data_IF_963220069657
#
_entry.id   IF_963220069657
#
_cell.length_a   1.000
_cell.length_b   1.000
_cell.length_c   1.000
_cell.angle_alpha   90.00
_cell.angle_beta   90.00
_cell.angle_gamma   90.00
#
_symmetry.space_group_name_H-M   'P 1'
#
loop_
_entity.id
_entity.type
_entity.pdbx_description
1 polymer ?
#
# COMPACT_ATOMS: atom_id res chain seq x y z
N UNK A 1 14.06 -0.60 -5.91
CA UNK A 1 14.09 -1.80 -6.11
C UNK A 1 13.67 -1.83 -7.62
N UNK A 2 13.99 -2.09 -8.96
CA UNK A 2 13.60 -1.38 -10.30
C UNK A 2 12.56 -2.24 -10.67
N UNK A 3 11.40 -1.98 -10.07
CA UNK A 3 10.23 -2.28 -10.41
C UNK A 3 10.07 -2.77 -12.01
N UNK A 4 10.50 -1.94 -13.44
CA UNK A 4 10.44 -2.67 -14.41
C UNK A 4 11.33 -4.00 -14.61
N UNK A 5 12.21 -4.55 -13.89
CA UNK A 5 12.55 -6.01 -14.20
C UNK A 5 11.67 -6.99 -13.50
N UNK A 6 10.66 -6.73 -12.65
CA UNK A 6 9.43 -7.20 -11.78
C UNK A 6 8.77 -7.96 -12.75
N UNK A 7 8.00 -6.77 -13.61
CA UNK A 7 6.91 -7.19 -14.89
C UNK A 7 7.66 -7.46 -16.03
N UNK A 8 8.96 -7.65 -16.51
CA UNK A 8 9.08 -8.18 -17.75
C UNK A 8 9.59 -10.14 -17.53
N UNK A 9 9.12 -10.05 -16.83
CA UNK A 9 9.58 -11.58 -16.50
C UNK A 9 9.08 -12.79 -16.85
N UNK A 10 8.17 -12.89 -18.51
CA UNK A 10 8.20 -14.28 -18.89
C UNK A 10 8.02 -14.39 -19.91
N UNK A 11 8.93 -14.75 -20.78
CA UNK A 11 9.78 -15.34 -21.82
C UNK A 11 11.03 -15.62 -21.78
N UNK A 12 11.28 -17.10 -21.23
CA UNK A 12 12.84 -17.56 -21.40
C UNK A 12 12.16 -19.14 -22.30
N UNK A 13 12.26 -19.27 -23.08
CA UNK A 13 12.32 -20.56 -24.12
C UNK A 13 13.53 -20.83 -23.96
N UNK A 14 13.76 -22.13 -22.64
CA UNK A 14 15.57 -22.84 -22.50
C UNK A 14 15.28 -24.11 -24.50
N UNK A 15 16.22 -24.22 -25.14
CA UNK A 15 16.36 -25.14 -25.80
C UNK A 15 17.61 -25.73 -25.32
N UNK A 16 17.73 -27.05 -25.28
CA UNK A 16 18.86 -27.75 -25.35
C UNK A 16 18.91 -28.98 -24.12
N UNK A 17 19.71 -30.18 -24.30
CA UNK A 17 19.22 -31.32 -24.98
C UNK A 17 18.46 -32.68 -23.82
N UNK A 18 18.00 -33.59 -24.57
CA UNK A 18 17.25 -34.65 -24.12
C UNK A 18 17.88 -35.85 -23.45
N UNK A 19 17.73 -36.14 -22.15
CA UNK A 19 17.70 -37.57 -21.64
C UNK A 19 16.96 -37.59 -20.28
N UNK A 20 15.96 -38.65 -20.20
CA UNK A 20 15.76 -39.74 -18.90
C UNK A 20 14.46 -39.18 -18.44
N UNK A 21 13.79 -39.78 -18.91
CA UNK A 21 12.07 -39.61 -18.85
C UNK A 21 11.86 -40.22 -17.05
N UNK A 22 11.47 -39.03 -16.33
CA UNK A 22 10.67 -40.08 -14.59
C UNK A 22 9.42 -39.57 -14.59
N UNK A 23 8.47 -40.51 -14.85
CA UNK A 23 6.98 -40.54 -15.01
C UNK A 23 6.61 -39.09 -13.65
N UNK A 24 6.06 -38.56 -14.08
CA UNK A 24 4.93 -37.82 -13.41
C UNK A 24 3.60 -37.84 -12.68
N UNK A 25 4.16 -38.57 -11.38
CA UNK A 25 2.51 -38.83 -10.68
C UNK A 25 1.57 -37.56 -10.66
N UNK A 26 0.68 -38.33 -11.26
CA UNK A 26 -0.81 -37.12 -11.21
C UNK A 26 -1.09 -36.48 -9.71
N UNK A 27 -1.09 -35.70 -10.35
CA UNK A 27 -1.32 -34.24 -8.93
C UNK A 27 -3.20 -34.55 -8.76
N UNK A 28 -3.50 -35.41 -8.17
CA UNK A 28 -4.64 -35.81 -7.60
C UNK A 28 -5.15 -34.18 -7.19
N UNK A 29 -6.44 -33.54 -7.35
CA UNK A 29 -6.89 -32.49 -6.30
C UNK A 29 -7.22 -32.65 -4.94
N UNK A 30 -6.52 -32.51 -4.06
CA UNK A 30 -6.60 -32.53 -2.31
C UNK A 30 -6.31 -31.06 -2.21
N UNK A 31 -7.40 -30.77 -1.55
CA UNK A 31 -7.75 -29.23 -0.89
C UNK A 31 -6.72 -29.31 0.50
N UNK A 32 -5.73 -27.98 0.13
CA UNK A 32 -4.64 -27.87 0.53
C UNK A 32 -4.94 -27.54 2.35
N UNK A 33 -4.66 -28.45 3.05
CA UNK A 33 -4.75 -28.42 4.34
C UNK A 33 -3.51 -27.55 4.83
N UNK A 34 -3.53 -26.40 5.37
CA UNK A 34 -2.37 -25.61 5.77
C UNK A 34 -2.12 -25.70 6.85
N UNK A 35 -0.70 -26.60 7.11
CA UNK A 35 -0.13 -27.07 8.64
C UNK A 35 -0.96 -26.11 9.08
N UNK A 36 -1.31 -26.28 10.46
CA UNK A 36 -2.31 -25.71 11.72
C UNK A 36 -0.88 -25.44 12.69
N UNK A 37 -0.49 -24.08 12.37
CA UNK A 37 0.71 -23.55 13.44
C UNK A 37 -0.04 -23.43 15.11
N UNK A 38 0.50 -23.95 15.83
CA UNK A 38 0.50 -24.31 17.19
C UNK A 38 1.11 -23.13 17.70
N UNK A 39 0.65 -22.24 18.73
CA UNK A 39 1.92 -21.60 20.01
C UNK A 39 1.49 -21.70 21.59
N UNK A 40 2.01 -22.55 22.22
CA UNK A 40 2.20 -22.88 23.72
C UNK A 40 0.71 -23.93 23.65
N UNK A 41 0.83 -24.15 23.03
CA UNK A 41 -0.66 -25.98 23.13
C UNK A 41 -2.18 -25.52 22.81
N UNK A 42 -1.77 -24.20 22.28
CA UNK A 42 -3.32 -23.33 21.84
C UNK A 42 -3.64 -23.52 20.08
N UNK A 43 -4.22 -24.10 19.58
CA UNK A 43 -5.09 -23.56 18.03
C UNK A 43 -5.18 -22.47 17.71
N UNK A 44 -4.75 -21.84 16.80
CA UNK A 44 -5.08 -20.33 16.46
C UNK A 44 -6.33 -20.33 15.65
N UNK A 45 -7.80 -19.48 16.17
CA UNK A 45 -8.61 -19.55 15.64
C UNK A 45 -8.60 -19.26 13.79
N UNK A 46 -8.55 -19.86 12.47
CA UNK A 46 -8.20 -19.83 11.24
C UNK A 46 -9.28 -20.39 10.49
N UNK A 47 -9.66 -19.68 9.79
CA UNK A 47 -10.16 -20.10 8.57
C UNK A 47 -8.79 -20.92 6.96
N UNK A 48 -9.92 -21.75 6.13
CA UNK A 48 -8.90 -22.20 5.20
C UNK A 48 -9.33 -21.49 4.01
N UNK A 49 -10.29 -20.71 4.45
CA UNK A 49 -10.83 -19.59 2.93
C UNK A 49 -10.17 -18.66 2.26
N UNK A 50 -10.59 -18.97 0.77
CA UNK A 50 -9.35 -17.65 0.28
C UNK A 50 -10.42 -16.13 0.04
N UNK A 51 -10.93 -15.46 -1.10
CA UNK A 51 -11.40 -14.59 -1.27
C UNK A 51 -13.11 -15.40 -1.54
N UNK A 52 -13.32 -16.52 -1.70
CA UNK A 52 -14.94 -16.73 -1.32
C UNK A 52 -15.81 -15.85 -0.74
N UNK A 53 -16.96 -15.45 -1.10
CA UNK A 53 -17.77 -15.05 -0.43
C UNK A 53 -18.03 -15.21 0.78
N UNK A 54 -18.44 -14.34 1.78
CA UNK A 54 -18.89 -15.13 3.32
C UNK A 54 -20.30 -14.53 3.61
N UNK A 55 -20.96 -16.17 3.38
CA UNK A 55 -22.61 -16.08 3.77
C UNK A 55 -22.68 -16.10 5.20
N UNK A 56 -23.64 -15.17 5.19
CA UNK A 56 -24.26 -14.80 6.70
C UNK A 56 -24.48 -16.09 7.19
N UNK A 57 -25.25 -17.07 7.40
CA UNK A 57 -25.20 -18.40 7.81
C UNK A 57 -23.81 -18.84 8.35
N UNK A 58 -22.89 -19.09 7.71
CA UNK A 58 -21.66 -19.22 7.89
C UNK A 58 -20.63 -17.94 8.74
N UNK A 59 -21.09 -16.98 9.60
CA UNK A 59 -20.94 -16.63 10.40
C UNK A 59 -20.97 -16.92 11.93
N UNK A 60 -19.14 -16.73 12.16
CA UNK A 60 -18.76 -17.41 13.27
C UNK A 60 -17.35 -16.84 13.45
N UNK A 61 -16.13 -16.92 14.71
CA UNK A 61 -15.19 -16.95 14.89
C UNK A 61 -14.13 -17.20 13.90
N UNK A 62 -14.45 -18.34 12.82
CA UNK A 62 -13.30 -18.14 12.18
C UNK A 62 -13.66 -17.52 10.88
N UNK A 63 -14.52 -16.88 10.31
CA UNK A 63 -15.10 -16.03 9.49
C UNK A 63 -14.75 -14.65 9.73
N UNK A 64 -14.94 -14.30 11.21
CA UNK A 64 -14.48 -12.87 12.15
C UNK A 64 -12.85 -12.99 12.19
N UNK A 65 -12.54 -13.73 12.69
CA UNK A 65 -11.04 -14.07 12.60
C UNK A 65 -10.08 -14.07 10.83
N UNK A 66 -10.93 -14.55 10.26
CA UNK A 66 -10.51 -14.05 8.31
C UNK A 66 -10.93 -12.84 8.01
N UNK A 67 -11.83 -12.71 8.35
CA UNK A 67 -12.18 -11.19 7.94
C UNK A 67 -11.23 -10.10 8.08
N UNK A 68 -10.97 -10.16 9.44
CA UNK A 68 -10.62 -9.14 10.48
C UNK A 68 -9.06 -9.11 10.46
N UNK A 69 -8.37 -9.76 10.56
CA UNK A 69 -6.85 -10.04 9.65
C UNK A 69 -6.82 -9.70 7.90
N UNK A 70 -7.42 -9.73 7.33
CA UNK A 70 -7.54 -9.35 5.99
C UNK A 70 -7.85 -7.62 6.13
N UNK A 71 -8.61 -6.64 7.07
CA UNK A 71 -8.93 -5.92 6.63
C UNK A 71 -8.03 -4.95 8.02
N UNK A 72 -7.52 -5.59 8.91
CA UNK A 72 -6.70 -4.82 10.07
C UNK A 72 -4.95 -5.36 10.19
N UNK A 73 -4.30 -4.64 11.33
CA UNK A 73 -2.90 -5.04 11.71
C UNK A 73 -3.32 -5.99 12.49
N UNK A 74 -3.31 -7.21 12.83
CA UNK A 74 -2.94 -8.06 14.24
C UNK A 74 -4.65 -7.80 14.75
N UNK A 75 -5.67 -8.29 14.43
CA UNK A 75 -6.96 -8.04 15.30
C UNK A 75 -6.88 -9.20 16.68
N UNK A 76 -6.96 -8.55 17.69
CA UNK A 76 -6.90 -9.22 19.40
C UNK A 76 -8.06 -10.49 19.05
N UNK A 77 -7.72 -11.32 20.04
CA UNK A 77 -9.05 -12.47 20.36
C UNK A 77 -10.22 -12.00 20.71
N UNK A 78 -9.94 -11.28 21.44
CA UNK A 78 -11.54 -10.02 22.03
C UNK A 78 -12.30 -9.64 21.26
N UNK A 79 -11.25 -8.76 19.81
CA UNK A 79 -12.16 -8.42 18.84
C UNK A 79 -12.71 -9.06 17.88
N UNK A 80 -11.55 -10.63 17.86
CA UNK A 80 -12.34 -11.45 16.91
C UNK A 80 -13.64 -11.68 17.35
N UNK A 81 -13.73 -12.48 19.17
CA UNK A 81 -14.87 -12.72 19.53
C UNK A 81 -16.09 -11.58 19.86
N UNK A 82 -15.90 -10.49 19.79
CA UNK A 82 -16.52 -9.09 19.82
C UNK A 82 -17.74 -9.39 18.34
N UNK A 83 -16.33 -9.34 17.28
CA UNK A 83 -16.67 -9.62 16.17
C UNK A 83 -17.50 -10.72 15.96
N UNK A 84 -17.57 -11.76 15.97
CA UNK A 84 -18.44 -13.16 15.88
C UNK A 84 -19.35 -12.92 16.77
N UNK A 85 -19.72 -12.58 18.01
CA UNK A 85 -21.17 -12.27 18.52
C UNK A 85 -21.84 -10.82 18.20
N UNK A 86 -21.25 -10.55 17.23
CA UNK A 86 -22.46 -9.53 16.28
C UNK A 86 -22.97 -9.81 15.23
N UNK A 87 -23.36 -9.67 14.19
CA UNK A 87 -23.55 -10.06 12.39
C UNK A 87 -22.90 -10.08 11.71
N UNK A 88 -22.42 -10.27 10.83
CA UNK A 88 -21.53 -9.46 9.49
C UNK A 88 -21.53 -8.35 9.32
N UNK A 89 -22.90 -7.83 8.99
CA UNK A 89 -23.18 -6.49 8.63
C UNK A 89 -22.62 -5.18 9.75
N UNK A 90 -23.14 -5.65 11.15
CA UNK A 90 -22.41 -4.90 12.45
C UNK A 90 -21.01 -4.82 12.32
N UNK A 91 -20.64 -5.77 11.73
CA UNK A 91 -18.98 -5.45 12.30
C UNK A 91 -18.84 -4.60 10.78
N UNK A 92 -18.97 -5.36 9.12
CA UNK A 92 -18.54 -4.94 8.04
C UNK A 92 -18.85 -2.99 8.50
N UNK A 93 -20.05 -2.59 9.41
CA UNK A 93 -20.23 -1.39 9.29
C UNK A 93 -18.99 -0.58 10.39
N UNK A 94 -18.00 -1.19 11.40
CA UNK A 94 -17.61 -0.68 11.60
C UNK A 94 -15.83 -0.92 11.45
N UNK A 95 -15.83 -1.90 10.63
CA UNK A 95 -14.97 -1.92 10.09
C UNK A 95 -14.50 -0.66 8.89
N UNK A 96 -16.00 0.04 8.32
CA UNK A 96 -15.70 0.50 7.36
C UNK A 96 -15.99 2.49 8.30
N UNK A 97 -16.35 2.38 9.87
CA UNK A 97 -16.79 3.44 10.27
C UNK A 97 -15.74 4.59 10.01
N UNK A 98 -16.00 5.85 9.94
CA UNK A 98 -14.92 6.98 10.16
C UNK A 98 -14.31 6.50 11.74
N UNK A 99 -12.79 6.80 11.69
CA UNK A 99 -11.38 6.60 12.85
C UNK A 99 -11.15 8.16 13.00
N UNK A 100 -10.96 8.41 14.23
CA UNK A 100 -10.77 10.07 14.30
C UNK A 100 -9.43 10.04 13.74
N UNK A 101 -8.45 10.57 13.85
CA UNK A 101 -7.05 11.25 13.41
C UNK A 101 -6.17 10.49 14.04
N UNK A 102 -4.78 9.81 13.98
CA UNK A 102 -4.18 9.66 15.08
C UNK A 102 -3.24 10.76 15.65
N UNK A 103 -2.87 10.55 16.71
CA UNK A 103 -2.01 11.84 17.28
C UNK A 103 -0.70 12.17 16.46
N UNK A 104 -0.07 13.34 15.79
CA UNK A 104 0.61 13.74 15.36
C UNK A 104 2.18 13.29 15.46
N UNK A 105 3.15 12.62 14.87
CA UNK A 105 4.46 12.14 15.02
C UNK A 105 5.27 12.80 16.40
N UNK A 106 5.52 12.37 17.37
CA UNK A 106 6.83 13.26 17.98
C UNK A 106 7.70 12.55 17.58
N UNK A 107 9.11 13.85 18.05
CA UNK A 107 10.32 13.68 17.27
C UNK A 107 11.90 13.42 18.64
N UNK A 108 12.50 13.04 17.86
CA UNK A 108 13.31 13.00 18.94
C UNK A 108 14.29 14.27 19.89
N UNK A 109 14.39 14.00 21.36
CA UNK A 109 14.83 15.38 22.31
C UNK A 109 16.49 14.83 22.22
N UNK A 110 17.06 15.18 22.44
CA UNK A 110 17.23 16.68 21.04
C UNK A 110 16.96 16.31 19.86
N UNK A 111 16.42 17.69 18.90
CA UNK A 111 16.74 18.93 18.82
C UNK A 111 15.17 19.40 19.39
N UNK A 112 14.21 18.83 19.77
CA UNK A 112 13.21 19.36 19.99
C UNK A 112 12.99 18.82 21.67
N UNK A 113 11.99 19.63 22.18
CA UNK A 113 11.67 19.49 23.52
C UNK A 113 10.77 18.50 23.80
N UNK A 114 10.47 17.44 24.38
CA UNK A 114 9.80 15.94 25.25
C UNK A 114 8.57 16.53 24.45
N UNK A 115 7.90 15.20 23.92
CA UNK A 115 6.75 15.55 23.52
C UNK A 115 5.97 15.79 22.04
N UNK A 116 7.35 17.27 21.75
CA UNK A 116 6.82 17.71 20.43
C UNK A 116 7.20 17.38 19.09
N UNK A 117 6.44 17.73 18.14
CA UNK A 117 6.69 17.41 16.62
C UNK A 117 7.19 18.06 16.03
N UNK A 118 7.90 17.73 14.68
CA UNK A 118 8.25 18.45 13.63
C UNK A 118 7.75 19.02 12.78
N UNK A 119 6.40 18.04 12.62
CA UNK A 119 5.64 18.10 11.35
C UNK A 119 5.64 19.35 10.39
N UNK A 120 5.37 20.26 11.58
CA UNK A 120 5.07 22.19 11.39
C UNK A 120 6.14 22.79 11.57
N UNK A 121 7.54 22.26 11.63
CA UNK A 121 8.27 22.98 11.85
C UNK A 121 9.07 23.24 10.43
N UNK A 122 10.40 24.23 10.83
CA UNK A 122 10.90 24.23 9.41
C UNK A 122 11.52 23.24 8.87
N UNK A 123 12.71 23.23 7.87
CA UNK A 123 13.47 21.72 7.06
C UNK A 123 14.88 22.45 8.03
N UNK A 124 14.68 21.11 8.73
CA UNK A 124 16.45 20.88 9.27
C UNK A 124 16.82 19.84 8.60
N UNK A 125 17.77 19.89 7.86
CA UNK A 125 18.65 19.18 7.26
C UNK A 125 19.67 18.10 8.09
N UNK A 126 20.11 18.51 9.37
CA UNK A 126 20.93 17.99 10.81
C UNK A 126 19.71 16.87 10.85
N UNK A 127 18.72 16.97 11.08
CA UNK A 127 17.95 16.21 12.31
C UNK A 127 16.51 15.30 11.06
N UNK A 128 16.80 15.92 9.72
CA UNK A 128 15.25 15.09 9.12
C UNK A 128 15.56 13.30 9.07
N UNK A 129 16.98 12.91 8.86
CA UNK A 129 16.96 11.38 8.96
C UNK A 129 16.51 10.52 9.84
N UNK A 130 16.86 11.76 11.29
CA UNK A 130 15.90 11.36 12.85
C UNK A 130 14.38 11.36 12.65
N UNK A 131 14.05 12.30 11.93
CA UNK A 131 12.29 12.43 11.58
C UNK A 131 12.13 11.39 11.08
N UNK A 132 12.70 10.73 9.96
CA UNK A 132 12.44 9.82 8.96
C UNK A 132 11.93 8.49 9.57
N UNK A 133 12.86 8.34 10.67
CA UNK A 133 12.96 7.69 11.61
C UNK A 133 11.91 7.08 12.86
N UNK A 134 11.60 8.33 13.20
CA UNK A 134 10.54 8.32 14.04
C UNK A 134 9.16 8.61 13.65
N UNK A 135 8.95 8.77 12.18
CA UNK A 135 7.63 8.75 11.27
C UNK A 135 7.51 7.45 11.14
N UNK A 136 8.73 6.74 10.97
CA UNK A 136 8.18 5.07 10.96
C UNK A 136 7.73 4.25 12.16
N UNK A 137 8.51 4.44 12.98
CA UNK A 137 8.20 4.19 14.21
C UNK A 137 6.57 4.70 14.66
N UNK A 138 6.52 5.39 14.66
CA UNK A 138 4.99 6.19 14.75
C UNK A 138 4.56 5.07 14.20
N UNK A 139 4.30 5.26 12.57
CA UNK A 139 3.31 4.78 11.69
C UNK A 139 3.55 3.29 11.93
N UNK A 140 4.22 2.34 11.89
CA UNK A 140 4.10 1.79 12.75
C UNK A 140 3.31 1.04 14.23
N UNK A 141 3.55 2.55 14.44
CA UNK A 141 2.62 2.29 16.15
C UNK A 141 1.20 2.54 15.73
N UNK A 142 0.66 3.60 15.36
CA UNK A 142 -0.32 3.59 14.71
C UNK A 142 -1.24 2.25 13.46
N UNK A 143 -0.56 1.67 13.23
CA UNK A 143 -0.78 0.26 12.75
C UNK A 143 -1.36 -0.93 13.76
N UNK A 144 -0.33 -0.83 15.00
CA UNK A 144 -0.72 -1.89 15.59
C UNK A 144 -1.71 -1.43 16.64
N UNK A 145 -1.81 0.05 16.74
CA UNK A 145 -2.56 0.56 17.79
C UNK A 145 -4.14 0.57 17.15
N UNK A 146 -4.45 -0.14 15.92
CA UNK A 146 -5.40 0.49 15.26
C UNK A 146 -6.27 0.43 16.18
N UNK A 147 -8.05 0.66 15.96
CA UNK A 147 -9.06 -0.43 16.29
C UNK A 147 -10.07 -0.77 15.55
N UNK A 148 -11.26 -1.19 15.27
CA UNK A 148 -12.03 -2.13 14.51
C UNK A 148 -12.08 -1.24 13.18
N UNK A 149 -11.30 -0.95 11.97
CA UNK A 149 -11.00 -0.08 11.07
C UNK A 149 -10.21 -0.50 9.97
N UNK A 150 -10.74 -0.98 8.31
CA UNK A 150 -9.82 -0.60 7.33
C UNK A 150 -9.22 0.10 6.99
N UNK A 151 -8.65 1.45 7.81
CA UNK A 151 -8.10 2.80 7.58
C UNK A 151 -6.90 2.45 7.00
N UNK A 152 -6.33 1.98 8.02
CA UNK A 152 -4.40 1.65 8.08
C UNK A 152 -4.03 1.09 6.81
N UNK A 153 -4.70 -0.31 6.80
CA UNK A 153 -4.56 -1.28 5.39
C UNK A 153 -4.42 -0.80 4.64
N UNK A 154 -5.53 0.02 3.85
CA UNK A 154 -5.97 1.53 2.53
C UNK A 154 -4.77 2.21 2.62
N UNK A 155 -3.97 2.73 3.97
CA UNK A 155 -2.79 4.00 3.83
C UNK A 155 -1.70 3.31 3.29
N UNK A 156 -1.19 1.72 3.71
CA UNK A 156 -0.37 1.00 3.32
C UNK A 156 -0.30 0.76 2.01
N UNK A 157 -1.69 -0.04 1.64
CA UNK A 157 -2.01 0.18 0.18
C UNK A 157 -1.62 1.06 -0.88
N UNK A 158 -1.77 2.28 -0.62
CA UNK A 158 -2.34 3.70 -0.94
C UNK A 158 -0.43 4.20 -1.46
N UNK A 159 -0.03 3.75 -0.47
CA UNK A 159 0.88 4.05 -0.14
C UNK A 159 2.54 3.04 -0.86
N UNK A 160 1.70 2.01 -1.11
CA UNK A 160 2.65 1.21 -2.05
C UNK A 160 1.99 1.18 -3.21
N UNK A 161 1.16 1.49 -3.36
CA UNK A 161 0.51 2.14 -5.00
C UNK A 161 1.55 3.41 -5.35
N UNK A 162 0.71 4.42 -4.61
CA UNK A 162 1.27 5.77 -5.30
C UNK A 162 2.99 5.90 -4.52
N UNK A 163 3.67 5.01 -4.89
CA UNK A 163 5.11 4.67 -4.01
C UNK A 163 6.00 5.62 -4.24
N UNK A 164 6.49 6.30 -3.06
CA UNK A 164 7.72 7.43 -2.90
C UNK A 164 8.89 7.31 -2.54
N UNK A 165 9.88 7.38 -2.53
CA UNK A 165 11.30 7.01 -1.64
C UNK A 165 11.85 8.39 -0.84
N UNK A 166 11.97 8.25 0.45
CA UNK A 166 12.62 8.65 1.45
C UNK A 166 13.82 9.49 1.09
N UNK A 167 14.65 8.69 0.15
CA UNK A 167 16.27 9.15 -0.13
C UNK A 167 16.14 10.18 -1.47
N UNK A 168 15.13 9.78 -1.79
CA UNK A 168 15.28 11.25 -3.10
C UNK A 168 14.36 12.46 -2.64
N UNK A 169 13.16 12.01 -1.93
CA UNK A 169 12.32 12.83 -1.25
C UNK A 169 13.11 13.73 -0.21
N UNK A 170 13.50 13.32 0.66
CA UNK A 170 14.66 14.38 1.51
C UNK A 170 13.68 15.27 2.30
N UNK A 171 12.93 14.81 2.70
CA UNK A 171 11.81 15.80 3.72
C UNK A 171 11.16 14.91 4.35
N UNK A 172 11.11 14.57 5.85
CA UNK A 172 10.16 14.14 6.36
C UNK A 172 8.54 14.59 6.43
N UNK A 173 8.50 15.80 6.53
CA UNK A 173 7.58 16.79 6.57
C UNK A 173 6.50 16.13 5.65
N UNK A 174 7.08 15.90 4.37
CA UNK A 174 6.60 15.36 2.98
C UNK A 174 6.06 14.47 3.02
N UNK A 175 6.90 13.31 3.50
CA UNK A 175 6.40 12.02 4.15
C UNK A 175 5.47 11.83 4.72
N UNK A 176 5.34 12.89 5.96
CA UNK A 176 4.29 12.72 6.80
C UNK A 176 3.01 13.14 6.25
N UNK A 177 2.91 14.47 5.11
CA UNK A 177 1.96 15.19 4.73
C UNK A 177 1.46 14.09 3.62
N UNK A 178 1.75 12.78 3.18
CA UNK A 178 1.62 12.19 2.15
C UNK A 178 0.83 11.17 2.63
N UNK A 179 1.43 10.42 3.75
CA UNK A 179 1.08 9.64 4.60
C UNK A 179 -0.69 9.82 5.02
N UNK A 180 -0.82 10.91 5.68
CA UNK A 180 -1.80 11.73 6.07
C UNK A 180 -2.85 11.27 4.76
N UNK A 181 -2.19 12.12 3.82
CA UNK A 181 -3.40 12.53 2.81
C UNK A 181 -3.73 11.01 2.37
N UNK A 182 -3.23 10.12 2.10
CA UNK A 182 -3.62 8.82 2.30
C UNK A 182 -4.90 8.04 2.88
N UNK A 183 -3.99 8.34 4.48
CA UNK A 183 -5.52 8.18 5.32
C UNK A 183 -6.75 8.94 5.45
N UNK A 184 -6.47 10.25 4.78
CA UNK A 184 -7.75 11.20 4.85
C UNK A 184 -8.92 10.57 3.20
N UNK A 185 -7.88 10.00 2.71
CA UNK A 185 -8.93 9.71 1.24
C UNK A 185 -8.74 7.96 1.24
N UNK A 186 -8.72 7.10 1.93
CA UNK A 186 -8.23 5.71 2.47
C UNK A 186 -9.21 5.19 1.77
N UNK A 187 -10.68 5.70 2.02
CA UNK A 187 -12.15 4.46 1.10
C UNK A 187 -12.43 5.67 0.29
N UNK A 188 -11.81 6.90 -0.31
CA UNK A 188 -12.32 8.04 -1.18
C UNK A 188 -12.45 7.60 -2.58
N UNK A 189 -12.92 8.50 -3.05
CA UNK A 189 -12.92 8.64 -4.66
C UNK A 189 -11.32 8.61 -5.48
N UNK A 190 -11.23 7.22 -6.05
CA UNK A 190 -9.74 6.92 -6.62
C UNK A 190 -9.02 8.35 -7.69
N UNK A 191 -10.44 8.84 -8.38
CA UNK A 191 -9.87 10.20 -9.41
C UNK A 191 -9.37 11.53 -8.47
N UNK A 192 -9.95 11.90 -7.50
CA UNK A 192 -9.45 12.92 -6.55
C UNK A 192 -8.13 12.56 -5.93
N UNK A 193 -8.44 10.85 -5.51
CA UNK A 193 -6.57 10.94 -4.78
C UNK A 193 -6.01 11.03 -5.95
N UNK A 194 -5.80 10.52 -7.01
CA UNK A 194 -4.74 10.91 -8.18
C UNK A 194 -4.85 12.34 -8.22
N UNK A 195 -5.27 13.39 -8.53
CA UNK A 195 -5.20 14.86 -8.39
C UNK A 195 -4.69 15.14 -7.27
N UNK A 196 -5.04 14.38 -6.27
CA UNK A 196 -4.06 15.41 -4.98
C UNK A 196 -2.62 14.80 -4.30
N UNK A 197 -2.45 13.30 -4.96
CA UNK A 197 -1.17 13.04 -4.97
C UNK A 197 -0.36 13.85 -6.64
N UNK A 198 -1.11 14.44 -7.41
CA UNK A 198 -0.22 15.00 -8.34
C UNK A 198 0.70 15.92 -7.91
N UNK A 199 -0.31 16.67 -7.00
CA UNK A 199 0.21 17.97 -6.58
C UNK A 199 1.04 17.73 -4.91
N UNK A 200 1.19 16.89 -4.66
CA UNK A 200 1.75 16.12 -3.35
C UNK A 200 3.38 16.69 -3.09
N UNK A 201 3.47 17.75 -1.69
CA UNK A 201 5.09 17.89 -2.39
C UNK A 201 6.27 16.59 -1.99
N UNK A 202 5.90 15.57 -1.38
CA UNK A 202 6.66 14.10 -1.76
C UNK A 202 6.60 13.63 -3.13
N UNK A 203 5.37 13.29 -3.63
CA UNK A 203 5.79 12.74 -5.17
C UNK A 203 6.02 14.20 -6.37
N UNK A 204 6.02 15.41 -6.10
CA UNK A 204 6.49 15.90 -7.06
C UNK A 204 8.17 16.45 -7.00
N UNK A 205 9.17 16.29 -5.31
CA UNK A 205 10.17 15.66 -5.79
C UNK A 205 10.34 14.00 -5.95
N UNK A 206 10.18 13.71 -6.01
CA UNK A 206 10.14 12.06 -6.01
C UNK A 206 10.14 11.95 -7.57
N UNK A 207 9.74 12.34 -8.65
CA UNK A 207 9.44 11.99 -9.78
C UNK A 207 9.60 13.68 -10.49
N UNK A 208 10.21 14.34 -9.76
CA UNK A 208 10.85 15.38 -10.75
C UNK A 208 10.04 16.71 -11.29
N UNK A 209 8.51 16.76 -10.64
CA UNK A 209 7.64 17.41 -11.05
C UNK A 209 8.05 18.88 -10.29
N UNK A 210 8.84 19.17 -9.50
CA UNK A 210 9.02 20.21 -8.89
C UNK A 210 10.49 20.85 -9.87
N UNK A 211 10.88 19.87 -10.73
CA UNK A 211 11.54 20.68 -12.01
C UNK A 211 11.15 21.06 -13.45
N UNK A 212 9.85 21.01 -13.22
CA UNK A 212 9.06 20.66 -14.45
C UNK A 212 8.68 22.05 -14.90
N UNK A 213 9.52 22.83 -15.50
CA UNK A 213 9.05 24.34 -16.51
C UNK A 213 8.84 24.49 -17.75
N UNK A 214 7.78 25.62 -17.51
CA UNK A 214 7.75 26.20 -19.14
C UNK A 214 9.01 26.16 -20.34
N UNK A 215 8.73 25.50 -21.67
CA UNK A 215 9.80 25.49 -22.12
C UNK A 215 10.56 23.69 -21.96
N UNK A 216 10.74 23.55 -21.20
CA UNK A 216 11.21 22.43 -20.71
C UNK A 216 10.70 21.11 -19.87
N UNK A 217 9.69 20.42 -20.43
CA UNK A 217 8.29 19.62 -19.80
C UNK A 217 9.23 18.20 -19.29
N UNK A 218 9.38 18.04 -17.92
CA UNK A 218 9.52 16.74 -17.45
C UNK A 218 8.73 15.35 -17.37
N UNK A 219 8.68 14.75 -18.49
CA UNK A 219 7.66 13.59 -18.81
C UNK A 219 7.69 12.61 -17.79
N UNK A 220 8.48 12.57 -17.00
CA UNK A 220 8.64 11.06 -15.76
C UNK A 220 7.54 11.15 -14.79
N UNK A 221 6.60 12.15 -14.15
CA UNK A 221 5.51 12.08 -13.60
C UNK A 221 4.16 11.74 -14.55
N UNK A 222 4.34 12.24 -15.49
CA UNK A 222 3.41 12.06 -16.51
C UNK A 222 3.52 10.74 -17.43
N UNK A 223 4.43 10.08 -17.13
CA UNK A 223 4.56 8.59 -17.44
C UNK A 223 3.96 7.68 -16.60
N UNK A 224 4.78 8.21 -15.84
CA UNK A 224 4.59 6.73 -14.11
C UNK A 224 3.19 6.93 -14.20
N UNK A 225 2.28 8.55 -14.27
CA UNK A 225 0.68 8.54 -13.95
C UNK A 225 0.35 7.60 -14.87
N UNK A 226 0.63 7.46 -16.23
CA UNK A 226 -0.26 6.69 -17.15
C UNK A 226 0.03 4.92 -16.48
N UNK A 227 1.15 4.83 -16.73
CA UNK A 227 1.77 3.45 -16.99
C UNK A 227 1.55 2.37 -15.53
N UNK A 228 2.24 3.67 -14.41
CA UNK A 228 2.01 2.59 -13.13
C UNK A 228 1.18 2.88 -12.12
N UNK A 229 0.51 3.84 -12.35
CA UNK A 229 -0.44 4.57 -10.97
C UNK A 229 -1.69 4.85 -11.57
N UNK A 230 -2.73 3.82 -13.30
CA UNK A 230 -3.90 4.50 -13.33
C UNK A 230 -4.19 3.49 -14.19
N UNK A 231 -3.66 3.54 -15.61
CA UNK A 231 -4.23 2.97 -16.82
C UNK A 231 -3.64 1.50 -17.36
N UNK A 232 -1.93 1.79 -16.87
CA UNK A 232 -1.34 0.67 -17.10
C UNK A 232 -0.65 0.90 -18.40
N UNK A 233 0.55 0.26 -18.47
CA UNK A 233 1.18 0.21 -19.91
C UNK A 233 0.04 -0.15 -20.97
N UNK A 234 0.28 -1.67 -21.03
CA UNK A 234 -0.54 -2.19 -22.06
C UNK A 234 0.78 -2.57 -22.88
N UNK A 235 0.48 -3.93 -24.34
CA UNK A 235 1.55 -4.03 -25.07
C UNK A 235 1.79 -2.75 -26.02
N UNK A 236 3.06 -2.68 -26.19
CA UNK A 236 3.61 -2.08 -27.52
C UNK A 236 3.15 -2.17 -28.74
N UNK A 237 2.65 -1.54 -29.05
CA UNK A 237 2.21 -1.93 -30.72
C UNK A 237 2.72 -0.90 -31.79
N UNK A 238 3.47 0.12 -31.66
CA UNK A 238 4.62 0.59 -32.35
C UNK A 238 5.43 1.06 -31.68
N UNK A 239 6.88 1.79 -32.02
CA UNK A 239 7.37 2.24 -30.72
C UNK A 239 7.06 3.40 -30.07
N UNK A 240 7.08 3.69 -28.78
CA UNK A 240 5.76 4.47 -28.38
C UNK A 240 4.18 4.86 -28.44
N UNK A 241 3.69 3.91 -28.70
CA UNK A 241 2.69 3.59 -28.81
C UNK A 241 1.96 2.19 -28.02
N UNK A 242 1.40 2.78 -27.17
CA UNK A 242 0.78 1.93 -26.10
C UNK A 242 -0.31 1.64 -26.59
N UNK A 243 -0.95 0.08 -26.23
CA UNK A 243 -2.72 -0.09 -26.08
C UNK A 243 -3.24 0.87 -25.69
N UNK A 244 -2.86 1.91 -24.46
CA UNK A 244 -4.10 2.14 -23.21
C UNK A 244 -3.22 3.36 -23.38
N UNK A 245 -2.14 4.54 -24.16
CA UNK A 245 -1.72 5.54 -23.94
C UNK A 245 -0.45 5.49 -25.32
N UNK A 246 -0.12 6.81 -25.77
CA UNK A 246 1.20 7.36 -26.96
C UNK A 246 1.63 8.28 -26.03
N UNK A 247 2.93 8.11 -26.48
CA UNK A 247 4.47 9.16 -26.09
C UNK A 247 3.70 10.37 -26.16
N UNK A 248 2.75 10.62 -27.52
CA UNK A 248 2.16 12.34 -27.47
C UNK A 248 1.41 12.61 -26.15
N UNK A 249 0.36 11.62 -25.43
CA UNK A 249 -0.47 11.67 -24.47
C UNK A 249 0.75 12.03 -23.05
N UNK A 250 2.10 10.98 -23.21
CA UNK A 250 2.69 11.76 -21.91
C UNK A 250 3.65 12.98 -22.29
N UNK A 251 3.85 13.48 -23.46
CA UNK A 251 4.02 15.00 -24.07
C UNK A 251 3.16 15.74 -23.47
N UNK A 252 2.26 15.48 -23.43
CA UNK A 252 0.79 16.46 -23.47
C UNK A 252 0.60 16.77 -21.87
N UNK A 253 0.50 15.47 -20.91
CA UNK A 253 0.24 15.38 -19.74
C UNK A 253 1.52 16.09 -18.66
N UNK A 254 2.62 15.92 -19.71
CA UNK A 254 4.04 16.53 -18.84
C UNK A 254 3.88 18.71 -18.89
N UNK A 255 2.94 18.87 -20.22
CA UNK A 255 2.87 20.35 -20.36
C UNK A 255 1.96 20.75 -18.84
N UNK A 256 1.01 20.16 -18.45
CA UNK A 256 -0.29 20.82 -18.04
C UNK A 256 0.27 20.45 -16.19
N UNK A 257 1.54 19.24 -16.03
CA UNK A 257 1.66 19.15 -14.65
C UNK A 257 2.43 20.07 -14.34
#
# INVERSE_FOLDING_TARGET
MKRRRFLSGVARTSSGPADQAAEVPTIGSSGGDEVTKTVDGRRLIRSTRGLEPINVADWNSNTAAHLLRRTMFGPTRAEIQQAAAQTLDATLSALFGVQPSPPLPVGPTPPLAAGQTWVNSVFDATYDNNFAAYLKAWWIGVMTKQGMSIREKMVLFWHNHFATEYVDVQDSRFMYRQNDLFRQNALGNFKQLVKLVTIDPAMLRYLNGNTNIVGRPNENYARELQELFTIGKGPEIAQGNYTNYTEQDVQAAARVL
#
